data_IF_911026046203
#
_entry.id   IF_911026046203
#
_cell.length_a   1.000
_cell.length_b   1.000
_cell.length_c   1.000
_cell.angle_alpha   90.00
_cell.angle_beta   90.00
_cell.angle_gamma   90.00
#
_symmetry.space_group_name_H-M   'P 1'
#
loop_
_entity.id
_entity.type
_entity.pdbx_description
1 polymer ?
#
# COMPACT_ATOMS: atom_id res chain seq x y z
N UNK A 1 -6.38 4.34 -14.46
CA UNK A 1 -6.83 3.77 -13.67
C UNK A 1 -7.98 3.00 -13.95
N UNK A 2 -8.16 2.06 -13.94
CA UNK A 2 -9.40 1.12 -14.42
C UNK A 2 -10.52 1.39 -13.08
N UNK A 3 -11.45 0.91 -13.50
CA UNK A 3 -12.70 1.39 -12.25
C UNK A 3 -13.12 2.55 -11.90
N UNK A 4 -12.67 3.82 -12.40
CA UNK A 4 -13.29 5.02 -11.96
C UNK A 4 -14.45 5.41 -11.02
N UNK A 5 -15.30 4.95 -12.21
CA UNK A 5 -16.73 5.29 -11.51
C UNK A 5 -16.79 4.54 -10.16
N UNK A 6 -16.65 2.85 -9.90
CA UNK A 6 -16.71 2.62 -8.35
C UNK A 6 -15.66 3.14 -7.46
N UNK A 7 -14.96 4.03 -7.55
CA UNK A 7 -13.87 4.90 -6.67
C UNK A 7 -14.72 5.93 -6.31
N UNK A 8 -15.33 6.78 -7.74
CA UNK A 8 -16.31 8.00 -6.59
C UNK A 8 -17.39 7.34 -5.99
N UNK A 9 -18.08 6.41 -6.25
CA UNK A 9 -19.25 6.10 -5.74
C UNK A 9 -18.81 5.91 -4.02
N UNK A 10 -17.63 5.03 -4.09
CA UNK A 10 -17.02 4.38 -2.59
C UNK A 10 -16.50 5.89 -1.58
N UNK A 11 -15.91 6.83 -2.76
CA UNK A 11 -15.50 7.83 -1.97
C UNK A 11 -16.98 8.51 -1.02
N UNK A 12 -17.71 8.91 -1.85
CA UNK A 12 -18.84 9.21 -1.31
C UNK A 12 -19.56 8.68 -0.14
N UNK A 13 -19.63 7.53 -0.23
CA UNK A 13 -20.13 6.44 0.94
C UNK A 13 -19.48 6.32 2.14
N UNK A 14 -18.43 5.93 2.01
CA UNK A 14 -17.42 6.18 3.07
C UNK A 14 -16.70 7.71 3.48
N UNK A 15 -16.91 8.71 2.76
CA UNK A 15 -16.55 9.93 2.85
C UNK A 15 -14.99 10.30 3.18
N UNK A 16 -14.32 8.70 2.66
CA UNK A 16 -12.82 8.67 2.60
C UNK A 16 -12.82 8.31 1.43
N UNK A 17 -10.98 8.98 1.39
CA UNK A 17 -10.09 8.35 -0.09
C UNK A 17 -10.41 7.17 -0.29
N UNK A 18 -10.24 6.31 -1.67
CA UNK A 18 -10.13 5.11 -2.04
C UNK A 18 -8.76 4.61 -1.32
N UNK A 19 -7.65 5.32 -1.10
CA UNK A 19 -6.39 4.73 -0.67
C UNK A 19 -6.60 4.20 0.72
N UNK A 20 -7.16 5.82 1.66
CA UNK A 20 -7.06 5.20 3.55
C UNK A 20 -8.37 4.02 3.59
N UNK A 21 -9.15 4.22 2.74
CA UNK A 21 -10.21 2.58 3.07
C UNK A 21 -9.61 1.78 2.52
N UNK A 22 -8.74 1.22 1.17
CA UNK A 22 -7.96 0.05 1.25
C UNK A 22 -6.36 -0.14 1.87
N UNK A 23 -5.91 0.68 2.43
CA UNK A 23 -4.88 0.39 3.59
C UNK A 23 -5.33 0.03 4.92
N UNK A 24 -6.50 0.86 5.63
CA UNK A 24 -8.00 -0.14 6.64
C UNK A 24 -8.16 -1.37 6.65
N UNK A 25 -8.51 -1.55 5.15
CA UNK A 25 -9.12 -2.93 4.75
C UNK A 25 -7.84 -3.97 4.81
N UNK A 26 -6.74 -3.81 4.21
CA UNK A 26 -5.68 -4.85 3.51
C UNK A 26 -4.73 -4.62 4.53
N UNK A 27 -4.53 -3.51 5.52
CA UNK A 27 -2.99 -3.72 6.57
C UNK A 27 -3.84 -3.75 7.60
N UNK A 28 -4.68 -2.64 8.36
CA UNK A 28 -5.19 -2.34 9.66
C UNK A 28 -6.03 -3.63 10.33
N UNK A 29 -6.68 -3.84 8.95
CA UNK A 29 -8.33 -5.14 9.24
C UNK A 29 -7.26 -7.15 8.83
N UNK A 30 -5.92 -6.44 8.04
CA UNK A 30 -5.52 -7.72 7.46
C UNK A 30 -6.45 -8.72 6.76
N UNK A 31 -7.73 -7.96 6.15
CA UNK A 31 -8.60 -8.98 5.11
C UNK A 31 -8.34 -9.28 3.47
N UNK A 32 -8.65 -10.75 3.67
CA UNK A 32 -8.44 -11.24 2.42
C UNK A 32 -9.35 -10.51 1.33
N UNK A 33 -8.93 -10.93 -0.04
CA UNK A 33 -9.49 -10.12 -0.87
C UNK A 33 -11.16 -10.81 -1.00
N UNK A 34 -11.76 -11.85 -0.74
CA UNK A 34 -13.28 -12.02 -1.02
C UNK A 34 -13.67 -11.38 0.27
N UNK A 35 -13.00 -11.05 1.73
CA UNK A 35 -13.91 -10.58 2.77
C UNK A 35 -13.79 -8.83 2.88
N UNK A 36 -12.42 -8.66 2.17
CA UNK A 36 -11.96 -7.05 1.90
C UNK A 36 -13.35 -6.29 0.62
N UNK A 37 -13.50 -7.21 -0.39
CA UNK A 37 -14.63 -7.01 -1.63
C UNK A 37 -15.92 -6.93 -0.85
N UNK A 38 -16.32 -8.08 -0.18
CA UNK A 38 -17.56 -7.88 0.42
C UNK A 38 -17.96 -6.31 1.48
N UNK A 39 -16.96 -5.96 2.09
CA UNK A 39 -16.89 -4.92 3.17
C UNK A 39 -17.51 -3.96 2.39
N UNK A 40 -16.56 -3.87 1.01
CA UNK A 40 -16.53 -2.57 0.23
C UNK A 40 -17.71 -2.17 -0.28
N UNK A 41 -18.38 -3.63 -0.37
CA UNK A 41 -19.26 -3.58 -1.83
C UNK A 41 -19.18 -3.48 -3.17
N UNK A 42 -17.89 -4.21 -3.27
CA UNK A 42 -17.46 -4.27 -4.86
C UNK A 42 -16.92 -5.87 -5.49
N UNK A 43 -17.01 -6.29 -6.79
CA UNK A 43 -16.79 -7.03 -7.32
C UNK A 43 -15.05 -7.40 -6.66
N UNK A 44 -14.63 -8.77 -6.45
CA UNK A 44 -13.16 -9.21 -5.65
C UNK A 44 -12.13 -8.93 -7.04
N UNK A 45 -12.38 -9.03 -7.90
CA UNK A 45 -11.50 -8.51 -9.42
C UNK A 45 -11.46 -6.82 -9.24
N UNK A 46 -12.14 -6.51 -8.66
CA UNK A 46 -11.86 -4.51 -8.62
C UNK A 46 -11.14 -4.25 -7.43
N UNK A 47 -11.51 -5.22 -6.51
CA UNK A 47 -11.01 -5.02 -4.97
C UNK A 47 -9.15 -5.17 -5.51
N UNK A 48 -9.08 -6.57 -5.78
CA UNK A 48 -7.44 -7.14 -5.98
C UNK A 48 -6.63 -6.42 -7.30
N UNK A 49 -7.68 -5.67 -7.78
CA UNK A 49 -6.64 -5.02 -8.63
C UNK A 49 -6.07 -2.97 -8.25
N UNK A 50 -6.78 -2.88 -7.01
CA UNK A 50 -6.93 -1.64 -6.26
C UNK A 50 -5.84 -1.93 -5.36
N UNK A 51 -5.87 -3.31 -4.59
CA UNK A 51 -4.41 -4.05 -3.86
C UNK A 51 -3.38 -4.12 -4.52
N UNK A 52 -3.60 -4.16 -5.70
CA UNK A 52 -1.85 -3.84 -6.34
C UNK A 52 -1.56 -2.66 -6.70
N UNK A 53 -2.53 -1.93 -6.93
CA UNK A 53 -2.09 -0.81 -7.52
C UNK A 53 -1.68 0.17 -6.61
N UNK A 54 -2.16 -0.09 -5.26
CA UNK A 54 -2.03 0.74 -4.07
C UNK A 54 -0.73 0.15 -3.21
N UNK A 55 -0.31 -1.13 -3.93
CA UNK A 55 0.71 -1.75 -3.54
C UNK A 55 0.62 -2.23 -1.73
N UNK A 56 -0.62 -2.86 -1.25
CA UNK A 56 -0.97 -3.11 -0.56
C UNK A 56 -0.67 -4.80 -0.31
N UNK A 57 0.17 -5.27 -0.77
CA UNK A 57 0.26 -6.93 -0.42
C UNK A 57 1.33 -6.72 0.51
N UNK A 58 1.22 -8.12 1.48
CA UNK A 58 2.26 -8.41 2.27
C UNK A 58 4.07 -8.12 1.60
N UNK A 59 3.81 -8.95 0.44
CA UNK A 59 5.15 -9.03 0.23
C UNK A 59 5.66 -7.64 -0.81
N UNK A 60 4.96 -6.94 -1.33
CA UNK A 60 5.50 -5.91 -1.19
C UNK A 60 5.69 -4.68 -0.70
N UNK A 61 5.05 -4.67 0.06
CA UNK A 61 5.32 -3.97 1.74
C UNK A 61 6.91 -4.48 2.54
N UNK A 62 6.71 -5.69 2.29
CA UNK A 62 8.38 -6.18 3.13
C UNK A 62 9.51 -5.52 2.02
N UNK A 63 8.82 -5.69 0.55
CA UNK A 63 9.84 -5.42 -0.38
C UNK A 63 9.88 -3.71 -0.38
N UNK A 64 9.35 -3.27 0.12
CA UNK A 64 9.51 -1.92 0.38
C UNK A 64 10.50 -1.22 1.61
N UNK A 65 10.40 -2.14 2.57
CA UNK A 65 10.78 -1.65 3.71
C UNK A 65 12.30 -2.55 3.97
N UNK A 66 12.92 -4.08 3.59
CA UNK A 66 14.07 -3.76 3.04
C UNK A 66 14.80 -3.12 2.11
N UNK A 67 13.99 -2.38 1.31
CA UNK A 67 14.91 -1.18 0.15
C UNK A 67 14.70 -0.36 1.41
N UNK A 68 14.39 0.14 2.27
CA UNK A 68 14.32 1.68 2.91
C UNK A 68 15.49 1.24 4.21
N UNK A 69 15.90 -0.16 4.85
CA UNK A 69 16.52 -0.18 5.21
C UNK A 69 18.22 -0.24 4.90
N UNK A 70 18.19 -0.91 3.69
CA UNK A 70 19.43 -1.13 2.76
C UNK A 70 19.59 0.24 2.34
N UNK A 71 18.93 0.85 1.68
CA UNK A 71 18.98 2.67 1.38
C UNK A 71 19.60 3.30 2.95
N UNK A 72 19.15 2.71 3.83
CA UNK A 72 19.58 3.92 5.20
C UNK A 72 21.20 3.47 5.50
N UNK A 73 21.50 1.95 5.58
CA UNK A 73 22.73 1.22 5.82
C UNK A 73 23.89 1.85 4.51
N UNK A 74 23.51 2.28 3.63
CA UNK A 74 24.39 2.24 2.35
C UNK A 74 24.43 3.91 2.63
N UNK A 75 23.51 4.65 3.30
CA UNK A 75 24.02 6.26 3.61
C UNK A 75 25.05 6.51 4.94
N UNK A 76 24.10 5.58 5.77
CA UNK A 76 25.45 5.51 6.78
C UNK A 76 26.87 5.25 6.19
N UNK A 77 26.77 4.10 5.69
CA UNK A 77 28.26 3.57 5.07
C UNK A 77 29.26 4.61 4.08
N UNK A 78 28.29 4.92 3.71
CA UNK A 78 28.87 6.50 3.07
C UNK A 78 29.44 8.20 4.04
N UNK A 79 28.85 8.02 4.99
CA UNK A 79 28.85 9.03 5.44
C UNK A 79 30.17 8.85 6.78
N UNK A 80 30.13 7.06 7.06
CA UNK A 80 31.22 6.93 8.13
C UNK A 80 32.86 6.98 6.81
N UNK A 81 32.48 6.64 5.33
CA UNK A 81 34.00 7.53 4.72
C UNK A 81 34.46 8.61 4.79
N UNK A 82 33.17 9.45 4.31
CA UNK A 82 33.61 10.96 5.06
C UNK A 82 34.48 11.51 5.58
N UNK A 83 33.93 10.66 7.42
CA UNK A 83 34.85 11.35 8.60
C UNK A 83 35.74 11.03 8.41
N UNK A 84 36.24 9.94 7.87
CA UNK A 84 37.52 9.32 7.66
C UNK A 84 38.64 9.65 6.55
N UNK A 85 38.27 10.35 5.66
CA UNK A 85 39.17 11.51 5.01
C UNK A 85 39.47 12.60 5.10
N UNK A 86 39.00 13.30 6.67
CA UNK A 86 39.35 14.50 7.08
C UNK A 86 40.26 14.38 7.96
#
# INVERSE_FOLDING_TARGET
MKYRHFKNAIESEYKKSLKDLMYEVCVVKNLNAVEGSKKIGIAKEVFVYWRHFYRLEARQRLFDQTINELNKSFFNATNEKKISEC
#
